data_IF_278214998475
#
_entry.id   IF_278214998475
#
_cell.length_a   1.000
_cell.length_b   1.000
_cell.length_c   1.000
_cell.angle_alpha   90.00
_cell.angle_beta   90.00
_cell.angle_gamma   90.00
#
_symmetry.space_group_name_H-M   'P 1'
#
loop_
_entity.id
_entity.type
_entity.pdbx_description
1 polymer ?
#
# COMPACT_ATOMS: atom_id res chain seq x y z
N UNK A 1 20.09 15.93 -39.49
CA UNK A 1 18.72 15.00 -39.27
C UNK A 1 17.95 15.03 -38.93
N UNK A 2 16.73 15.38 -39.68
CA UNK A 2 15.60 15.69 -39.87
C UNK A 2 14.60 15.02 -38.48
N UNK A 3 13.89 15.91 -37.78
CA UNK A 3 12.96 14.99 -36.59
C UNK A 3 11.91 14.45 -36.63
N UNK A 4 11.59 14.68 -38.51
CA UNK A 4 9.99 13.96 -38.93
C UNK A 4 10.47 12.18 -39.35
N UNK A 5 12.17 12.22 -39.74
CA UNK A 5 12.60 10.82 -40.02
C UNK A 5 12.85 9.65 -39.13
N UNK A 6 13.33 10.53 -37.37
CA UNK A 6 13.12 9.87 -36.73
C UNK A 6 12.25 9.08 -35.93
N UNK A 7 11.42 10.72 -36.01
CA UNK A 7 9.65 9.75 -35.71
C UNK A 7 9.16 8.36 -36.67
N UNK A 8 9.55 8.50 -37.92
CA UNK A 8 8.79 7.69 -38.65
C UNK A 8 9.64 6.27 -38.20
N UNK A 9 10.97 6.63 -38.32
CA UNK A 9 11.86 5.23 -37.90
C UNK A 9 11.29 4.50 -36.00
N UNK A 10 10.71 5.26 -35.69
CA UNK A 10 10.58 4.67 -33.80
C UNK A 10 8.95 4.55 -34.47
N UNK A 11 8.32 4.66 -35.22
CA UNK A 11 6.92 4.36 -35.01
C UNK A 11 6.92 3.15 -36.05
N UNK A 12 7.97 2.44 -37.08
CA UNK A 12 8.30 1.89 -37.67
C UNK A 12 8.57 0.68 -36.65
N UNK A 13 9.47 1.07 -36.35
CA UNK A 13 10.53 0.18 -35.27
C UNK A 13 9.10 -0.66 -33.82
N UNK A 14 7.87 0.18 -33.69
CA UNK A 14 6.98 0.10 -33.15
C UNK A 14 6.14 -0.68 -33.57
N UNK A 15 5.18 -0.68 -34.94
CA UNK A 15 4.71 -1.38 -35.50
C UNK A 15 5.22 -2.83 -35.86
N UNK A 16 6.51 -3.05 -36.56
CA UNK A 16 7.09 -4.44 -35.78
C UNK A 16 6.77 -5.01 -34.85
N UNK A 17 7.52 -4.28 -33.83
CA UNK A 17 7.25 -5.27 -32.71
C UNK A 17 6.22 -5.76 -31.82
N UNK A 18 5.07 -5.12 -32.18
CA UNK A 18 3.84 -5.26 -31.96
C UNK A 18 3.01 -6.12 -32.90
N UNK A 19 3.33 -6.36 -33.88
CA UNK A 19 3.45 -7.68 -35.06
C UNK A 19 3.72 -8.91 -34.68
N UNK A 20 5.03 -8.88 -34.51
CA UNK A 20 5.73 -9.75 -33.82
C UNK A 20 5.46 -10.17 -32.67
N UNK A 21 5.00 -9.54 -31.74
CA UNK A 21 4.97 -10.06 -30.71
C UNK A 21 3.77 -9.34 -29.75
N UNK A 22 2.49 -9.72 -30.85
CA UNK A 22 0.86 -9.46 -30.37
C UNK A 22 0.83 -9.46 -29.00
N UNK A 23 0.22 -8.67 -28.09
CA UNK A 23 -0.25 -8.44 -26.82
C UNK A 23 -1.01 -9.86 -26.24
N UNK A 24 -1.57 -10.44 -27.03
CA UNK A 24 -2.30 -11.53 -26.51
C UNK A 24 -1.56 -12.82 -27.64
N UNK A 25 -1.11 -13.87 -27.39
CA UNK A 25 -0.96 -14.70 -28.58
C UNK A 25 -2.33 -15.52 -29.05
N UNK A 26 -2.12 -16.13 -30.15
CA UNK A 26 -3.36 -16.92 -31.24
C UNK A 26 -4.31 -17.66 -30.06
N UNK A 27 -3.76 -18.20 -29.09
CA UNK A 27 -4.93 -19.30 -28.13
C UNK A 27 -4.44 -18.06 -26.91
N UNK A 28 -5.56 -17.25 -26.47
CA UNK A 28 -4.93 -16.85 -24.85
C UNK A 28 -5.70 -17.83 -23.92
N UNK A 29 -4.83 -17.72 -23.03
CA UNK A 29 -5.23 -18.26 -21.62
C UNK A 29 -6.16 -18.21 -21.35
N UNK A 30 -6.95 -18.89 -20.16
CA UNK A 30 -8.48 -18.19 -19.46
C UNK A 30 -7.94 -16.98 -18.65
N UNK A 31 -7.05 -16.56 -17.96
CA UNK A 31 -6.64 -15.76 -17.68
C UNK A 31 -6.73 -14.03 -18.66
N UNK A 32 -6.33 -14.46 -19.56
CA UNK A 32 -6.03 -13.72 -20.98
C UNK A 32 -7.77 -13.23 -21.40
N UNK A 33 -8.24 -14.22 -21.43
CA UNK A 33 -9.68 -13.90 -22.29
C UNK A 33 -10.46 -13.60 -21.09
N UNK A 34 -10.18 -13.53 -19.90
CA UNK A 34 -11.07 -12.82 -18.59
C UNK A 34 -10.91 -11.17 -18.94
N UNK A 35 -9.37 -11.26 -18.89
CA UNK A 35 -8.89 -9.39 -18.58
C UNK A 35 -9.58 -9.02 -20.04
N UNK A 36 -9.06 -9.70 -21.77
CA UNK A 36 -9.69 -9.07 -22.53
C UNK A 36 -11.87 -9.06 -22.54
N UNK A 37 -12.25 -10.01 -22.06
CA UNK A 37 -13.71 -9.62 -21.70
C UNK A 37 -13.92 -8.48 -20.90
N UNK A 38 -12.86 -7.93 -19.65
CA UNK A 38 -13.01 -6.83 -18.67
C UNK A 38 -12.73 -5.58 -19.35
N UNK A 39 -11.58 -5.85 -20.79
CA UNK A 39 -10.87 -4.69 -21.36
C UNK A 39 -12.55 -4.32 -22.54
N UNK A 40 -13.36 -5.28 -22.67
CA UNK A 40 -14.22 -4.88 -23.85
C UNK A 40 -15.79 -4.73 -23.26
N UNK A 41 -15.27 -4.90 -21.78
CA UNK A 41 -16.53 -4.53 -20.84
C UNK A 41 -16.30 -2.59 -20.63
N UNK A 42 -15.58 -2.51 -20.44
CA UNK A 42 -14.85 -1.13 -19.63
C UNK A 42 -14.66 -0.28 -21.45
N UNK A 43 -14.50 -0.90 -22.29
CA UNK A 43 -14.86 -0.30 -23.72
C UNK A 43 -16.40 -0.09 -24.00
N UNK A 44 -16.92 -0.85 -23.52
CA UNK A 44 -18.76 -1.11 -24.16
C UNK A 44 -19.20 0.16 -23.60
N UNK A 45 -18.53 0.20 -22.05
CA UNK A 45 -19.20 1.19 -21.00
C UNK A 45 -18.93 2.50 -21.09
N UNK A 46 -18.01 2.94 -22.02
CA UNK A 46 -17.73 4.00 -22.30
C UNK A 46 -17.99 4.44 -23.55
N UNK A 47 -18.11 3.25 -24.56
CA UNK A 47 -18.48 4.16 -25.91
C UNK A 47 -20.21 3.98 -25.73
N UNK A 48 -20.93 3.62 -24.55
CA UNK A 48 -22.08 3.87 -24.31
C UNK A 48 -22.52 4.95 -23.20
N UNK A 49 -21.53 5.84 -22.94
CA UNK A 49 -21.77 7.22 -22.30
C UNK A 49 -23.36 7.54 -22.25
N UNK A 50 -23.49 8.34 -21.63
CA UNK A 50 -24.59 8.57 -21.70
C UNK A 50 -25.39 9.67 -22.63
N UNK A 51 -25.42 9.52 -23.90
CA UNK A 51 -26.08 10.06 -24.91
C UNK A 51 -26.58 11.49 -23.94
N UNK A 52 -26.10 12.64 -23.95
CA UNK A 52 -26.55 13.76 -23.97
C UNK A 52 -28.09 14.08 -24.47
N UNK A 53 -29.00 13.84 -23.63
CA UNK A 53 -30.49 13.80 -24.10
C UNK A 53 -30.88 14.83 -24.72
N UNK A 54 -30.69 15.25 -25.89
CA UNK A 54 -30.86 16.23 -27.27
C UNK A 54 -32.33 15.71 -27.22
N UNK A 55 -33.67 16.58 -26.90
CA UNK A 55 -34.66 16.77 -27.26
C UNK A 55 -34.75 16.42 -28.70
N UNK A 56 -35.41 15.70 -29.26
CA UNK A 56 -36.47 15.61 -30.41
C UNK A 56 -37.12 14.83 -30.27
N UNK A 57 -38.60 15.93 -30.19
CA UNK A 57 -39.88 15.64 -29.84
C UNK A 57 -40.67 14.68 -31.63
N UNK A 58 -41.82 14.15 -30.95
CA UNK A 58 -42.70 13.35 -31.74
C UNK A 58 -42.48 11.76 -31.57
N UNK A 59 -43.12 10.92 -31.29
CA UNK A 59 -43.86 10.18 -30.82
C UNK A 59 -44.70 9.27 -29.82
N UNK A 60 -45.89 8.63 -30.10
CA UNK A 60 -46.87 9.40 -28.99
C UNK A 60 -46.72 7.70 -28.08
N UNK A 61 -47.12 7.95 -26.77
CA UNK A 61 -47.94 7.23 -26.17
C UNK A 61 -47.39 5.24 -26.22
N UNK A 62 -46.82 4.67 -25.67
CA UNK A 62 -47.55 2.96 -25.16
C UNK A 62 -47.15 3.43 -23.54
N UNK A 63 -48.51 3.30 -23.10
CA UNK A 63 -48.41 2.73 -21.66
C UNK A 63 -47.48 1.19 -21.43
N UNK A 64 -46.54 1.14 -21.07
CA UNK A 64 -45.58 -0.37 -20.22
C UNK A 64 -45.83 0.39 -18.98
N UNK A 65 -46.70 -0.04 -18.36
CA UNK A 65 -46.28 0.31 -16.60
C UNK A 65 -46.20 -1.18 -16.26
N UNK A 66 -45.20 -2.08 -15.99
CA UNK A 66 -44.40 -2.95 -15.22
C UNK A 66 -43.08 -3.46 -15.80
N UNK A 67 -42.29 -4.43 -15.08
CA UNK A 67 -42.00 -4.25 -13.52
C UNK A 67 -40.57 -3.48 -12.90
N UNK A 68 -40.69 -1.57 -12.40
CA UNK A 68 -39.53 -0.99 -12.31
C UNK A 68 -39.35 -1.11 -10.79
N UNK A 69 -40.05 -2.08 -9.66
CA UNK A 69 -39.51 -2.33 -8.75
C UNK A 69 -38.11 -3.13 -8.23
N UNK A 70 -38.20 -4.26 -9.56
CA UNK A 70 -36.99 -5.01 -9.39
C UNK A 70 -35.81 -4.16 -9.43
N UNK A 71 -35.38 -3.61 -10.32
CA UNK A 71 -34.54 -2.74 -10.72
C UNK A 71 -33.78 -1.81 -9.77
N UNK A 72 -34.98 -1.04 -8.93
CA UNK A 72 -34.88 -0.19 -8.23
C UNK A 72 -34.25 -0.65 -6.49
N UNK A 73 -34.48 -1.89 -6.53
CA UNK A 73 -34.33 -2.46 -5.36
C UNK A 73 -33.07 -3.11 -5.52
N UNK A 74 -32.56 -3.74 -6.46
CA UNK A 74 -31.40 -3.96 -6.68
C UNK A 74 -30.21 -2.72 -6.88
N UNK A 75 -30.45 -1.13 -7.18
CA UNK A 75 -29.51 -0.46 -7.38
C UNK A 75 -29.41 0.11 -5.91
N UNK A 76 -30.79 0.14 -4.52
CA UNK A 76 -30.62 0.20 -3.76
C UNK A 76 -29.49 -0.50 -2.74
N UNK A 77 -29.83 -1.98 -2.92
CA UNK A 77 -28.73 -2.62 -2.76
C UNK A 77 -27.33 -2.69 -2.99
N UNK A 78 -26.97 -1.87 -4.22
CA UNK A 78 -26.03 -1.88 -4.60
C UNK A 78 -25.08 -0.43 -3.92
N UNK A 79 -25.86 0.48 -3.36
CA UNK A 79 -26.05 1.96 -2.74
C UNK A 79 -25.06 1.49 -1.32
N UNK A 80 -25.92 0.37 -0.92
CA UNK A 80 -25.91 -0.05 0.48
C UNK A 80 -24.72 -1.04 0.92
N UNK A 81 -24.29 -1.91 -0.02
CA UNK A 81 -23.04 -2.42 -0.06
C UNK A 81 -21.63 -0.95 -0.44
N UNK A 82 -21.64 -0.48 -1.11
CA UNK A 82 -20.90 0.97 -1.27
C UNK A 82 -20.97 1.51 0.39
N UNK A 83 -22.24 2.12 0.64
CA UNK A 83 -21.82 2.56 1.80
C UNK A 83 -21.33 1.50 3.31
N UNK A 84 -21.46 0.51 3.26
CA UNK A 84 -20.88 -0.12 3.58
C UNK A 84 -19.44 -0.24 3.95
N UNK A 85 -19.00 -0.96 2.31
CA UNK A 85 -17.34 -0.73 2.11
C UNK A 85 -16.51 0.43 2.10
N UNK A 86 -17.46 1.53 1.99
CA UNK A 86 -17.26 3.11 2.60
C UNK A 86 -16.54 3.20 4.27
N UNK A 87 -17.47 2.66 4.69
CA UNK A 87 -17.34 2.79 6.15
C UNK A 87 -16.88 2.08 6.74
N UNK A 88 -16.33 0.75 6.01
CA UNK A 88 -15.26 -0.80 6.59
C UNK A 88 -13.76 0.11 6.62
N UNK A 89 -13.75 0.73 5.01
CA UNK A 89 -12.56 1.02 4.96
C UNK A 89 -11.91 2.26 5.37
N UNK A 90 -12.76 3.40 5.82
CA UNK A 90 -12.66 4.08 6.91
C UNK A 90 -12.13 3.98 8.43
N UNK A 91 -13.09 2.69 8.64
CA UNK A 91 -12.46 2.22 10.04
C UNK A 91 -11.17 1.38 10.07
N UNK A 92 -11.04 0.98 8.70
CA UNK A 92 -9.23 0.48 8.34
C UNK A 92 -8.60 1.30 8.71
N UNK A 93 -9.16 2.79 7.82
CA UNK A 93 -7.91 3.38 8.05
C UNK A 93 -7.63 4.27 9.47
N UNK A 94 -8.54 4.27 10.47
CA UNK A 94 -8.53 4.89 11.86
C UNK A 94 -7.68 3.95 12.53
N UNK A 95 -7.86 2.16 12.14
CA UNK A 95 -7.06 1.12 12.95
C UNK A 95 -5.96 0.98 12.65
N UNK A 96 -5.33 1.51 11.61
CA UNK A 96 -3.82 1.72 10.99
C UNK A 96 -3.50 2.99 11.57
N UNK A 97 -4.20 4.42 11.52
CA UNK A 97 -2.98 4.88 12.16
C UNK A 97 -2.54 5.15 14.00
N UNK A 98 -3.92 3.95 14.33
CA UNK A 98 -3.75 4.29 15.86
C UNK A 98 -2.66 2.57 16.29
N UNK A 99 -2.07 2.09 15.23
CA UNK A 99 -1.23 1.15 15.13
C UNK A 99 0.26 1.98 15.05
N UNK A 100 -0.21 2.48 14.05
CA UNK A 100 0.97 3.56 13.46
C UNK A 100 1.76 4.18 14.89
N UNK A 101 0.98 4.65 15.84
CA UNK A 101 1.18 5.38 17.01
C UNK A 101 1.60 4.55 17.83
N UNK A 102 0.85 3.46 18.04
CA UNK A 102 1.05 2.32 18.79
C UNK A 102 3.35 1.94 18.38
N UNK A 103 2.99 1.78 17.18
CA UNK A 103 4.54 1.28 16.92
C UNK A 103 5.32 2.12 16.91
N UNK A 104 5.11 3.99 16.81
CA UNK A 104 6.07 5.08 17.28
C UNK A 104 6.52 4.56 19.28
N UNK A 105 5.17 4.64 19.87
CA UNK A 105 5.73 4.65 21.35
C UNK A 105 6.55 2.90 21.66
N UNK A 106 6.28 1.81 20.91
CA UNK A 106 6.86 0.65 21.06
C UNK A 106 8.58 1.31 20.58
N UNK A 107 9.19 1.39 19.71
CA UNK A 107 10.54 2.57 18.89
C UNK A 107 10.98 2.95 20.19
N UNK A 108 10.17 4.21 20.59
CA UNK A 108 10.43 4.80 22.06
C UNK A 108 10.97 4.19 23.14
N UNK A 109 10.03 3.35 23.74
CA UNK A 109 10.60 1.85 24.90
C UNK A 109 11.79 1.60 24.03
N UNK A 110 11.70 0.92 22.89
CA UNK A 110 13.29 0.24 22.80
C UNK A 110 13.99 1.15 23.00
N UNK A 111 13.84 2.18 22.68
CA UNK A 111 15.30 3.00 22.19
C UNK A 111 15.48 3.71 24.31
N UNK A 112 14.71 3.89 24.88
CA UNK A 112 14.97 3.93 26.09
C UNK A 112 15.32 2.72 27.07
N UNK A 113 15.10 1.39 26.50
CA UNK A 113 15.22 0.88 27.15
C UNK A 113 16.73 0.24 26.85
N UNK A 114 17.29 0.85 25.28
CA UNK A 114 18.67 0.32 24.96
C UNK A 114 19.82 1.11 25.84
N UNK A 115 18.96 2.56 26.01
CA UNK A 115 19.90 3.81 26.77
C UNK A 115 20.11 3.25 28.07
N UNK A 116 19.15 2.85 28.89
CA UNK A 116 19.35 1.73 30.34
C UNK A 116 20.63 1.31 30.36
N UNK A 117 20.20 0.29 29.63
CA UNK A 117 21.21 -1.38 29.17
C UNK A 117 22.90 -0.56 29.31
N UNK A 118 22.50 0.61 28.24
CA UNK A 118 24.20 1.16 28.16
C UNK A 118 24.99 1.84 29.25
N UNK A 119 23.79 2.52 30.19
CA UNK A 119 24.22 2.91 31.58
C UNK A 119 24.49 1.71 32.25
N UNK A 120 24.06 1.04 32.24
CA UNK A 120 23.78 -0.12 33.42
C UNK A 120 25.51 -0.57 33.14
N UNK A 121 25.84 -1.25 31.73
CA UNK A 121 27.01 -1.51 31.25
C UNK A 121 28.05 -0.56 32.14
N UNK A 122 28.28 0.81 31.69
CA UNK A 122 29.00 1.74 32.31
C UNK A 122 29.06 1.70 34.11
N UNK A 123 27.71 1.50 34.78
CA UNK A 123 28.14 1.74 36.01
C UNK A 123 28.75 0.39 36.63
N UNK A 124 28.73 -0.67 35.60
CA UNK A 124 29.14 -2.28 35.83
C UNK A 124 30.74 -1.95 35.54
N UNK A 125 31.24 -1.39 34.37
CA UNK A 125 32.43 -1.14 34.37
C UNK A 125 32.77 0.04 35.73
N UNK A 126 32.82 0.76 35.66
CA UNK A 126 32.71 1.76 36.89
C UNK A 126 33.12 1.10 38.14
N UNK A 127 32.14 0.16 38.87
CA UNK A 127 32.50 -0.74 39.80
C UNK A 127 32.99 -1.21 40.10
N UNK A 128 33.93 -2.25 38.91
CA UNK A 128 34.83 -3.04 38.47
C UNK A 128 36.19 -1.98 38.82
N UNK A 129 36.44 -1.17 37.85
CA UNK A 129 37.48 -0.65 38.08
C UNK A 129 37.24 0.27 39.19
N UNK A 130 36.66 1.07 40.57
CA UNK A 130 36.81 0.92 41.34
C UNK A 130 37.00 -0.46 42.43
N UNK A 131 36.81 -1.42 42.33
CA UNK A 131 36.96 -2.62 42.90
C UNK A 131 38.38 -2.84 43.39
N UNK A 132 38.54 -2.84 41.85
CA UNK A 132 40.48 -2.90 41.54
C UNK A 132 41.06 -2.20 41.88
N UNK A 133 41.06 -0.63 42.19
CA UNK A 133 41.45 -0.07 43.10
C UNK A 133 41.73 -0.04 44.52
N UNK A 134 40.38 -0.75 45.14
CA UNK A 134 40.07 -0.50 46.15
C UNK A 134 41.62 -1.83 46.92
N UNK A 135 41.32 -2.81 45.84
CA UNK A 135 41.80 -3.84 46.31
C UNK A 135 43.45 -4.21 45.94
N UNK A 136 43.92 -2.86 44.97
CA UNK A 136 45.59 -2.65 45.15
C UNK A 136 45.26 -1.80 46.33
N UNK A 137 44.45 -0.90 46.57
CA UNK A 137 45.16 0.14 48.12
C UNK A 137 44.89 -0.93 49.49
N UNK A 138 44.07 -1.93 49.41
CA UNK A 138 44.40 -2.83 50.55
C UNK A 138 46.09 -3.39 50.53
N UNK A 139 46.25 -4.22 49.33
CA UNK A 139 47.46 -4.54 49.11
C UNK A 139 48.47 -3.86 49.91
N UNK A 140 48.50 -2.18 49.61
CA UNK A 140 49.43 -1.57 49.45
C UNK A 140 49.32 -1.42 51.29
N UNK A 141 48.33 -1.17 51.79
CA UNK A 141 48.19 -1.06 53.34
C UNK A 141 48.56 -2.12 54.18
N UNK A 142 48.37 -3.22 53.40
CA UNK A 142 48.80 -4.61 53.94
C UNK A 142 50.75 -4.63 54.10
N UNK A 143 51.28 -4.19 53.48
CA UNK A 143 52.43 -4.51 53.01
C UNK A 143 53.39 -3.58 54.31
N UNK A 144 53.00 -2.89 55.50
CA UNK A 144 54.12 -1.99 56.43
C UNK A 144 55.58 -3.13 56.66
N UNK A 145 56.02 -2.95 57.09
CA UNK A 145 57.53 -3.51 57.59
C UNK A 145 57.30 -4.85 58.40
N UNK A 146 58.13 -5.82 58.14
CA UNK A 146 58.06 -6.66 59.32
C UNK A 146 59.50 -6.90 59.46
N UNK A 147 59.30 -6.12 60.94
CA UNK A 147 60.73 -5.42 61.84
C UNK A 147 61.05 -7.64 62.20
N UNK A 148 61.90 -8.02 61.93
CA UNK A 148 62.83 -9.13 62.78
C UNK A 148 62.61 -9.22 64.02
#
# INVERSE_FOLDING_TARGET
MDRQSDIERVLDAWRAVVIERPYFPEHPTLEERDFQATEEYVLRFYRWGPTAHEDSADSPRAEDSGPTGASLTSNVAIQAELANLRAERDRLRREVTERDEQLVDQRQLQRELAQARAELQRRVQELTQANVALERFRKRARGGPHTP
#
